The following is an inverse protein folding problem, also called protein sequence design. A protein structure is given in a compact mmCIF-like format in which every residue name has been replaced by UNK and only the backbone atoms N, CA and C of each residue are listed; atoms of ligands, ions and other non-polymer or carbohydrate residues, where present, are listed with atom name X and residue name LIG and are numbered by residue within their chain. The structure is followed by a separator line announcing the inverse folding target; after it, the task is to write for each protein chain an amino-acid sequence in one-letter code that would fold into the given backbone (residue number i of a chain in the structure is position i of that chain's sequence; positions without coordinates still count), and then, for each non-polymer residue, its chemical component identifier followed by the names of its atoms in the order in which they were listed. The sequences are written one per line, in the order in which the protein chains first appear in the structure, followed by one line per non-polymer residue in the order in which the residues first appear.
data_IF_276392253419
#
_entry.id   IF_276392253419
#
_cell.length_a   1.000
_cell.length_b   1.000
_cell.length_c   1.000
_cell.angle_alpha   90.00
_cell.angle_beta   90.00
_cell.angle_gamma   90.00
#
_symmetry.space_group_name_H-M   'P 1'
#
loop_
_entity.id
_entity.type
_entity.pdbx_description
1 polymer ?
#
# COMPACT_ATOMS: atom_id res chain seq x y z
N UNK A 1 -25.01 0.80 14.12
CA UNK A 1 -26.36 0.98 14.81
C UNK A 1 -26.61 1.50 15.98
N UNK A 2 -25.95 3.16 15.83
CA UNK A 2 -25.93 4.27 16.82
C UNK A 2 -27.54 4.73 17.00
N UNK A 3 -27.86 4.87 15.89
CA UNK A 3 -28.98 5.44 16.74
C UNK A 3 -30.12 4.78 16.37
N UNK A 4 -29.96 3.28 15.67
CA UNK A 4 -31.11 2.55 15.71
C UNK A 4 -30.43 0.93 15.60
N UNK A 5 -31.02 -0.03 15.45
CA UNK A 5 -30.79 -1.09 15.15
C UNK A 5 -30.44 -1.34 14.19
N UNK A 6 -29.03 -2.31 13.74
CA UNK A 6 -29.04 -2.01 12.30
C UNK A 6 -30.51 -3.24 10.98
N UNK A 7 -30.73 -2.58 10.37
CA UNK A 7 -31.85 -3.23 9.97
C UNK A 7 -31.91 -4.32 9.18
N UNK A 8 -30.90 -4.72 8.66
CA UNK A 8 -30.65 -5.85 7.83
C UNK A 8 -28.92 -6.86 8.49
N UNK A 9 -28.39 -6.49 9.51
CA UNK A 9 -27.50 -7.22 10.08
C UNK A 9 -28.05 -7.28 11.96
N UNK A 10 -27.41 -7.95 12.58
CA UNK A 10 -27.72 -8.65 14.06
C UNK A 10 -27.32 -7.67 14.96
N UNK A 11 -26.76 -6.41 14.16
CA UNK A 11 -26.05 -5.36 15.55
C UNK A 11 -27.19 -4.87 16.09
N UNK A 12 -27.62 -4.67 17.16
CA UNK A 12 -28.29 -3.35 18.23
C UNK A 12 -28.03 -2.49 18.37
N UNK A 13 -28.12 -1.26 18.91
CA UNK A 13 -27.94 0.06 19.92
C UNK A 13 -26.98 -0.16 20.77
N UNK A 14 -27.52 -1.23 21.38
CA UNK A 14 -27.23 -2.38 22.71
C UNK A 14 -25.54 -2.58 22.64
N UNK A 15 -25.33 -3.45 21.61
CA UNK A 15 -23.87 -3.90 20.88
C UNK A 15 -23.19 -2.61 20.67
N UNK A 16 -23.59 -1.26 20.05
CA UNK A 16 -23.19 -0.23 19.58
C UNK A 16 -22.21 0.11 21.07
N UNK A 17 -23.32 0.58 21.67
CA UNK A 17 -22.93 1.35 22.96
C UNK A 17 -22.15 0.61 24.23
N UNK A 18 -22.23 -0.81 24.26
CA UNK A 18 -21.49 -1.92 25.35
C UNK A 18 -20.25 -1.78 24.28
N UNK A 19 -19.91 -1.86 23.03
CA UNK A 19 -18.40 -1.45 22.69
C UNK A 19 -18.19 -0.21 23.00
N UNK A 20 -19.06 0.97 22.67
CA UNK A 20 -18.11 2.48 23.10
C UNK A 20 -17.68 2.32 24.51
N UNK A 21 -17.95 1.58 25.55
CA UNK A 21 -17.94 1.29 26.84
C UNK A 21 -16.33 1.38 27.21
N UNK A 22 -15.89 0.18 26.20
CA UNK A 22 -14.18 0.10 25.81
C UNK A 22 -13.52 1.52 25.68
N UNK A 23 -14.20 2.57 25.10
CA UNK A 23 -13.40 4.00 25.23
C UNK A 23 -13.68 4.55 26.08
N UNK A 24 -14.69 4.46 26.76
CA UNK A 24 -15.25 5.34 27.96
C UNK A 24 -14.15 6.22 29.07
N UNK A 25 -13.33 4.89 29.23
CA UNK A 25 -11.98 5.74 30.14
C UNK A 25 -10.65 6.32 29.52
N UNK A 26 -11.36 6.59 28.43
CA UNK A 26 -10.10 7.86 27.42
C UNK A 26 -9.76 8.46 27.66
N UNK A 27 -8.57 9.51 28.47
CA UNK A 27 -8.10 10.27 28.54
C UNK A 27 -7.10 11.23 27.49
N UNK A 28 -7.42 12.50 27.07
CA UNK A 28 -6.82 13.55 25.94
C UNK A 28 -6.01 14.27 27.27
N UNK A 29 -4.74 14.00 27.10
CA UNK A 29 -4.14 15.23 27.73
C UNK A 29 -2.93 15.96 26.85
N UNK A 30 -2.57 17.02 27.48
CA UNK A 30 -1.99 18.05 25.99
C UNK A 30 -0.39 18.19 26.87
N UNK A 31 0.27 17.46 26.07
CA UNK A 31 1.86 17.28 26.31
C UNK A 31 2.55 18.67 26.43
N UNK A 32 1.99 19.82 26.22
CA UNK A 32 2.47 21.13 25.77
C UNK A 32 3.34 21.03 24.91
N UNK A 33 3.76 20.22 23.78
CA UNK A 33 4.40 20.47 22.60
C UNK A 33 3.12 20.18 21.31
N UNK A 34 3.39 21.25 20.88
CA UNK A 34 2.27 21.66 19.82
C UNK A 34 2.24 20.10 18.97
N UNK A 35 0.94 19.64 18.45
CA UNK A 35 0.74 18.65 17.66
C UNK A 35 1.09 17.41 18.76
N UNK A 36 1.17 17.14 19.42
CA UNK A 36 1.62 15.80 20.41
C UNK A 36 0.05 15.75 21.63
N UNK A 37 -0.92 15.06 21.15
CA UNK A 37 -1.30 14.77 22.39
C UNK A 37 -1.27 13.19 23.09
N UNK A 38 -0.80 13.16 23.95
CA UNK A 38 -0.59 11.79 24.68
C UNK A 38 -2.08 11.37 25.53
N UNK A 39 -2.22 10.31 24.93
CA UNK A 39 -3.62 8.69 25.02
C UNK A 39 -2.89 8.21 26.43
N UNK A 40 -4.04 8.49 27.48
CA UNK A 40 -3.73 7.65 28.87
C UNK A 40 -5.61 7.33 28.88
N UNK A 41 -4.91 5.93 29.64
CA UNK A 41 -5.96 5.14 30.48
C UNK A 41 -6.72 5.76 31.91
N UNK A 42 -8.12 6.13 32.13
CA UNK A 42 -8.09 6.75 33.36
C UNK A 42 -9.78 5.66 33.53
N UNK A 43 -9.71 5.34 35.13
CA UNK A 43 -10.51 4.40 35.83
C UNK A 43 -11.70 5.42 35.83
N UNK A 44 -13.20 4.98 36.35
CA UNK A 44 -14.14 5.58 36.54
C UNK A 44 -15.10 6.42 35.50
N UNK A 45 -15.11 6.23 34.13
CA UNK A 45 -16.03 6.99 33.32
C UNK A 45 -16.82 5.59 32.38
N UNK A 46 -18.26 6.15 32.80
CA UNK A 46 -19.26 5.17 31.49
C UNK A 46 -19.58 5.69 30.96
N UNK A 47 -20.07 4.72 29.73
CA UNK A 47 -20.95 5.06 28.62
C UNK A 47 -22.54 5.27 29.51
N UNK A 48 -23.56 5.79 29.12
CA UNK A 48 -24.40 5.52 29.30
C UNK A 48 -25.13 5.78 28.02
N UNK A 49 -26.58 4.57 27.87
CA UNK A 49 -27.06 4.98 26.62
C UNK A 49 -28.17 6.30 26.78
N UNK A 50 -28.47 6.75 25.47
CA UNK A 50 -28.87 8.33 25.55
C UNK A 50 -30.55 8.55 25.88
N UNK A 51 -31.10 7.15 25.62
CA UNK A 51 -32.42 7.33 25.63
C UNK A 51 -32.64 6.94 27.20
N UNK A 52 -32.12 6.60 28.16
CA UNK A 52 -32.64 5.92 29.27
C UNK A 52 -31.70 5.96 30.53
N UNK A 53 -30.53 6.68 29.98
CA UNK A 53 -29.49 7.33 30.93
C UNK A 53 -29.04 5.71 31.26
N UNK A 54 -29.67 4.07 31.25
CA UNK A 54 -28.77 3.26 31.56
C UNK A 54 -27.52 2.64 30.99
N UNK A 55 -26.37 2.62 32.36
CA UNK A 55 -25.11 2.65 31.88
C UNK A 55 -24.67 1.27 31.50
N UNK A 56 -23.62 1.37 30.31
CA UNK A 56 -23.47 0.51 29.55
C UNK A 56 -22.39 -0.46 29.40
N UNK A 57 -22.28 -1.68 30.09
CA UNK A 57 -21.35 -2.52 30.89
C UNK A 57 -20.46 -2.86 29.12
N UNK A 58 -19.28 -3.13 29.22
CA UNK A 58 -18.54 -3.25 28.03
C UNK A 58 -19.01 -4.78 27.63
N UNK A 59 -18.93 -4.66 26.19
CA UNK A 59 -18.99 -6.31 25.74
C UNK A 59 -18.52 -6.79 24.40
N UNK A 60 -17.99 -7.11 24.10
CA UNK A 60 -17.08 -7.76 22.81
C UNK A 60 -18.14 -8.09 21.58
N UNK A 61 -18.29 -7.44 20.57
CA UNK A 61 -18.74 -7.77 19.28
C UNK A 61 -19.12 -9.03 19.30
N UNK A 62 -20.30 -9.71 19.73
CA UNK A 62 -21.03 -11.28 18.95
C UNK A 62 -21.01 -12.22 20.38
N UNK A 63 -20.16 -11.33 21.16
CA UNK A 63 -20.20 -12.49 22.55
C UNK A 63 -21.21 -12.04 23.80
N UNK A 64 -22.40 -12.79 24.27
CA UNK A 64 -23.33 -12.63 25.11
C UNK A 64 -22.97 -12.08 26.18
N UNK A 65 -21.98 -12.57 26.77
CA UNK A 65 -21.41 -12.32 28.24
C UNK A 65 -20.19 -11.03 28.28
N UNK A 66 -20.31 -10.47 29.04
CA UNK A 66 -19.20 -9.14 29.61
C UNK A 66 -17.84 -9.80 29.69
N UNK A 67 -16.81 -9.21 29.63
CA UNK A 67 -15.30 -9.77 29.76
C UNK A 67 -15.58 -9.30 31.34
N UNK A 68 -15.02 -10.40 32.05
CA UNK A 68 -14.71 -10.22 33.50
C UNK A 68 -13.91 -9.05 33.52
N UNK A 69 -14.46 -8.59 35.24
CA UNK A 69 -14.10 -7.06 35.45
C UNK A 69 -12.87 -7.29 35.91
N UNK A 70 -11.56 -7.11 35.32
CA UNK A 70 -9.99 -7.02 36.19
C UNK A 70 -10.12 -5.39 36.80
N UNK A 71 -9.72 -5.26 37.98
CA UNK A 71 -10.21 -3.58 38.69
C UNK A 71 -8.58 -3.35 38.10
N UNK A 72 -7.37 -4.11 38.25
CA UNK A 72 -6.43 -3.67 37.70
C UNK A 72 -5.81 -3.55 36.00
N UNK A 73 -6.71 -3.64 35.87
CA UNK A 73 -6.93 -3.50 34.22
C UNK A 73 -7.63 -2.33 33.24
N UNK A 74 -6.72 -2.29 32.27
CA UNK A 74 -7.93 -0.70 31.41
C UNK A 74 -8.64 -1.95 30.53
N UNK A 75 -9.91 -1.30 30.21
CA UNK A 75 -10.87 -1.27 29.50
C UNK A 75 -10.35 -1.64 27.81
N UNK A 76 -9.68 -0.79 27.65
CA UNK A 76 -8.83 -1.05 26.07
C UNK A 76 -8.25 -1.65 25.86
N UNK A 77 -7.28 -2.36 27.17
CA UNK A 77 -6.50 -3.29 27.32
C UNK A 77 -6.61 -4.59 26.97
N UNK A 78 -8.06 -5.14 27.56
CA UNK A 78 -9.37 -6.27 27.48
C UNK A 78 -9.61 -6.49 26.33
N UNK A 79 -9.69 -5.17 25.89
CA UNK A 79 -10.16 -5.05 24.62
C UNK A 79 -8.95 -5.43 23.36
N UNK A 80 -8.00 -4.88 23.30
CA UNK A 80 -6.98 -5.65 22.79
C UNK A 80 -6.57 -6.84 22.57
N UNK A 81 -6.83 -7.22 24.07
CA UNK A 81 -6.08 -8.93 24.39
C UNK A 81 -7.27 -9.92 23.74
N UNK A 82 -8.67 -9.41 23.57
CA UNK A 82 -9.54 -10.22 22.82
C UNK A 82 -9.59 -10.10 21.70
N UNK A 83 -9.43 -8.72 20.91
CA UNK A 83 -8.93 -8.88 19.09
C UNK A 83 -7.80 -9.85 18.95
N UNK A 84 -6.59 -10.01 19.65
CA UNK A 84 -5.91 -10.50 19.52
C UNK A 84 -5.68 -12.05 19.58
N UNK A 85 -6.96 -12.50 20.54
CA UNK A 85 -7.76 -13.71 20.75
C UNK A 85 -7.84 -14.81 19.52
N UNK A 86 -6.83 -16.14 19.94
CA UNK A 86 -7.32 -17.01 18.93
C UNK A 86 -8.91 -17.22 18.56
N UNK A 87 -9.83 -17.12 19.84
CA UNK A 87 -11.24 -17.41 19.38
C UNK A 87 -11.55 -16.30 18.75
N UNK A 88 -11.46 -15.12 18.25
CA UNK A 88 -12.06 -14.12 17.90
C UNK A 88 -12.45 -14.64 16.04
N UNK A 89 -13.38 -14.64 16.06
CA UNK A 89 -14.05 -14.90 14.51
C UNK A 89 -13.65 -14.05 13.31
N UNK A 90 -13.44 -12.77 13.69
CA UNK A 90 -13.47 -11.47 13.21
C UNK A 90 -11.56 -11.47 12.17
N UNK A 91 -10.88 -11.41 13.47
CA UNK A 91 -9.83 -10.50 13.44
C UNK A 91 -8.81 -11.41 12.37
N UNK A 92 -8.28 -12.56 12.20
CA UNK A 92 -7.37 -13.59 11.59
C UNK A 92 -8.32 -13.57 10.34
N UNK A 93 -9.96 -13.39 10.27
CA UNK A 93 -10.32 -13.16 8.36
C UNK A 93 -10.00 -11.86 7.99
N UNK A 94 -10.19 -10.69 8.81
CA UNK A 94 -9.93 -9.96 8.33
C UNK A 94 -8.51 -9.46 7.93
N UNK A 95 -7.61 -9.78 8.98
CA UNK A 95 -6.12 -9.99 8.44
C UNK A 95 -6.03 -10.62 7.21
N UNK A 96 -6.00 -11.64 7.38
CA UNK A 96 -6.02 -12.44 6.11
C UNK A 96 -6.38 -11.79 4.65
N UNK A 97 -7.96 -11.79 4.13
CA UNK A 97 -8.20 -10.87 3.40
C UNK A 97 -7.41 -9.07 3.11
N UNK A 98 -7.30 -8.62 4.26
CA UNK A 98 -6.58 -7.56 3.81
C UNK A 98 -5.03 -7.95 3.51
N UNK A 99 -4.10 -9.03 3.42
CA UNK A 99 -2.74 -9.22 3.46
C UNK A 99 -2.95 -10.05 1.79
N UNK A 100 -4.15 -10.50 1.51
CA UNK A 100 -4.58 -10.89 0.22
C UNK A 100 -5.17 -9.99 -0.58
N UNK A 101 -5.80 -8.92 -0.39
CA UNK A 101 -6.12 -7.37 -1.16
C UNK A 101 -4.35 -7.00 -1.54
N UNK A 102 -3.93 -6.84 -1.01
CA UNK A 102 -2.19 -6.24 -0.93
C UNK A 102 -1.59 -6.45 -1.68
N UNK A 103 -1.79 -7.88 -1.95
CA UNK A 103 -0.68 -8.91 -3.17
C UNK A 103 -1.62 -9.09 -4.37
N UNK A 104 -2.75 -9.18 -4.01
CA UNK A 104 -3.32 -9.47 -5.29
C UNK A 104 -4.48 -8.66 -5.49
N UNK A 105 -4.55 -7.40 -5.37
CA UNK A 105 -4.88 -6.27 -6.01
C UNK A 105 -6.40 -6.09 -5.22
N UNK A 106 -7.24 -7.52 -4.89
CA UNK A 106 -8.59 -7.89 -4.45
C UNK A 106 -8.80 -8.56 -3.58
N UNK A 107 -9.40 -8.06 -2.34
CA UNK A 107 -10.15 -8.93 -1.39
C UNK A 107 -10.39 -10.04 -1.83
N UNK A 108 -10.50 -11.15 -0.87
CA UNK A 108 -11.94 -12.69 -1.32
C UNK A 108 -13.01 -11.94 -0.58
N UNK A 109 -12.56 -10.78 -0.07
CA UNK A 109 -14.02 -10.15 -0.16
C UNK A 109 -14.14 -8.80 0.00
N UNK A 110 -14.41 -7.97 -1.07
CA UNK A 110 -14.12 -6.78 -1.23
C UNK A 110 -15.83 -5.86 -1.33
N UNK A 111 -15.74 -4.50 -0.49
CA UNK A 111 -14.51 -4.03 -0.32
C UNK A 111 -14.11 -4.61 1.16
N UNK A 112 -12.77 -4.48 1.35
CA UNK A 112 -11.97 -5.08 2.53
C UNK A 112 -11.90 -4.97 3.62
N UNK A 113 -12.89 -3.61 3.96
CA UNK A 113 -13.61 -2.76 5.01
C UNK A 113 -15.00 -3.50 5.43
N UNK A 114 -15.37 -4.22 4.83
CA UNK A 114 -16.99 -4.23 4.24
C UNK A 114 -17.58 -6.17 4.76
N UNK A 115 -16.73 -6.43 5.50
CA UNK A 115 -17.12 -8.23 5.89
C UNK A 115 -17.96 -8.22 6.48
N UNK A 116 -19.37 -8.12 5.66
CA UNK A 116 -20.83 -8.43 5.91
C UNK A 116 -21.55 -9.36 5.39
N UNK A 117 -22.66 -9.73 5.77
CA UNK A 117 -23.53 -10.59 4.48
C UNK A 117 -23.48 -10.09 3.58
N UNK A 118 -23.80 -8.70 3.09
CA UNK A 118 -24.42 -8.69 1.37
C UNK A 118 -22.60 -8.49 0.79
N UNK A 119 -21.64 -8.81 1.52
CA UNK A 119 -20.49 -8.85 0.72
C UNK A 119 -19.56 -10.30 1.01
N UNK A 120 -20.40 -11.36 0.44
CA UNK A 120 -19.94 -12.83 1.04
C UNK A 120 -18.63 -12.94 0.14
N UNK A 121 -17.19 -13.73 0.48
CA UNK A 121 -16.34 -13.91 0.30
C UNK A 121 -16.43 -14.71 -1.11
N UNK A 122 -15.94 -14.56 -2.25
CA UNK A 122 -15.48 -15.08 -3.33
C UNK A 122 -15.24 -16.29 -3.30
N UNK A 123 -14.27 -16.72 -2.83
CA UNK A 123 -13.55 -18.18 -1.83
C UNK A 123 -13.41 -18.41 -0.46
N UNK A 124 -15.00 -18.89 -0.18
CA UNK A 124 -15.11 -18.93 1.30
C UNK A 124 -13.80 -19.90 2.01
N UNK A 125 -13.66 -21.09 1.53
CA UNK A 125 -12.76 -21.75 2.19
C UNK A 125 -11.51 -21.59 1.97
N UNK A 126 -11.20 -21.06 0.92
CA UNK A 126 -9.66 -20.19 1.07
C UNK A 126 -9.38 -19.15 2.10
N UNK A 127 -10.57 -18.49 2.46
CA UNK A 127 -10.82 -17.47 3.26
C UNK A 127 -10.47 -17.88 4.66
N UNK A 128 -11.29 -19.31 5.25
CA UNK A 128 -10.93 -19.65 6.32
C UNK A 128 -9.87 -20.20 6.49
N UNK A 129 -9.41 -20.94 5.40
CA UNK A 129 -7.96 -21.64 5.91
C UNK A 129 -6.70 -20.61 5.87
N UNK A 130 -6.48 -19.82 5.08
CA UNK A 130 -5.81 -18.78 5.41
C UNK A 130 -6.04 -17.87 7.19
N UNK A 131 -7.65 -17.61 7.53
CA UNK A 131 -7.43 -17.22 8.76
C UNK A 131 -6.93 -18.62 9.96
N UNK A 132 -7.50 -19.73 9.64
CA UNK A 132 -6.58 -20.72 10.74
C UNK A 132 -5.27 -20.70 10.75
N UNK A 133 -4.61 -20.86 9.44
CA UNK A 133 -3.03 -20.44 9.27
C UNK A 133 -2.76 -19.57 9.93
N UNK A 134 -3.01 -18.21 9.95
CA UNK A 134 -3.08 -16.59 10.92
C UNK A 134 -3.00 -17.35 12.23
N UNK A 135 -3.74 -17.29 12.92
CA UNK A 135 -3.89 -17.92 14.14
C UNK A 135 -2.92 -19.10 14.72
N UNK A 136 -2.91 -20.30 13.73
CA UNK A 136 -1.69 -20.94 13.97
C UNK A 136 -0.04 -20.53 14.02
N UNK A 137 -0.03 -19.70 13.14
CA UNK A 137 1.29 -18.93 13.35
C UNK A 137 1.46 -17.16 14.10
N UNK A 138 0.17 -17.78 15.37
CA UNK A 138 0.51 -16.86 16.23
C UNK A 138 0.38 -15.26 15.30
N UNK A 139 -0.44 -15.02 14.07
CA UNK A 139 -0.38 -14.06 14.15
C UNK A 139 0.52 -13.32 12.82
N UNK A 140 1.17 -13.67 12.79
CA UNK A 140 2.55 -13.56 12.11
C UNK A 140 2.61 -12.84 10.75
N UNK A 141 2.32 -12.02 10.76
CA UNK A 141 2.14 -11.51 9.15
C UNK A 141 3.27 -11.83 7.76
N UNK A 142 4.37 -11.79 8.75
CA UNK A 142 5.36 -12.49 7.60
C UNK A 142 5.80 -13.84 7.07
N UNK A 143 5.07 -14.29 8.02
CA UNK A 143 4.78 -16.12 7.65
C UNK A 143 3.42 -15.78 6.91
N UNK A 144 3.02 -15.44 6.87
CA UNK A 144 1.15 -15.29 6.43
C UNK A 144 1.70 -14.46 4.75
N UNK A 145 2.64 -13.27 4.94
CA UNK A 145 2.87 -12.70 3.37
C UNK A 145 4.07 -13.98 2.67
N UNK A 146 4.99 -14.50 3.64
CA UNK A 146 5.74 -15.69 2.74
C UNK A 146 4.95 -16.78 2.20
N UNK A 147 3.78 -17.45 3.30
CA UNK A 147 3.23 -18.56 2.62
C UNK A 147 2.41 -17.96 1.03
N UNK A 148 1.81 -16.71 1.16
CA UNK A 148 0.86 -16.43 0.04
C UNK A 148 2.12 -15.90 -1.38
N UNK A 149 3.31 -15.46 -0.96
CA UNK A 149 4.34 -15.34 -1.80
C UNK A 149 4.66 -16.61 -2.90
N UNK A 150 4.30 -18.02 -2.30
CA UNK A 150 4.97 -19.02 -2.92
C UNK A 150 3.82 -19.95 -3.16
N UNK A 151 2.40 -19.19 -3.44
CA UNK A 151 1.52 -19.97 -4.24
C UNK A 151 1.77 -19.65 -5.52
N UNK A 152 1.13 -20.76 -6.34
CA UNK A 152 0.77 -20.49 -7.95
C UNK A 152 -0.36 -19.90 -8.43
N UNK A 153 -1.09 -19.10 -6.82
CA UNK A 153 -2.25 -17.98 -7.43
C UNK A 153 -1.15 -16.52 -7.31
N UNK A 154 -0.13 -16.74 -6.84
CA UNK A 154 0.95 -15.07 -6.67
C UNK A 154 2.02 -15.54 -8.00
N UNK A 155 2.15 -16.31 -7.98
CA UNK A 155 2.76 -16.56 -9.50
C UNK A 155 2.14 -16.74 -10.81
N UNK A 156 1.17 -16.09 -11.01
CA UNK A 156 0.27 -16.32 -11.99
C UNK A 156 0.60 -14.60 -12.69
N UNK A 157 0.57 -15.12 -14.40
CA UNK A 157 0.74 -14.06 -14.96
C UNK A 157 -0.41 -12.91 -14.94
N UNK A 158 -0.40 -11.58 -15.18
CA UNK A 158 -1.14 -11.11 -15.67
C UNK A 158 -1.50 -10.63 -17.36
N UNK A 159 -0.63 -11.29 -18.27
CA UNK A 159 -0.95 -11.38 -19.24
C UNK A 159 -2.33 -12.36 -19.84
N UNK A 160 -2.58 -11.58 -21.12
CA UNK A 160 -3.75 -12.37 -21.34
C UNK A 160 -4.04 -12.86 -22.73
N UNK A 161 -3.92 -14.04 -23.32
CA UNK A 161 -3.64 -14.76 -24.86
C UNK A 161 -4.40 -14.53 -25.37
N UNK A 162 -5.97 -14.66 -25.18
CA UNK A 162 -7.56 -14.45 -25.82
C UNK A 162 -7.74 -13.14 -25.62
N UNK A 163 -7.32 -12.30 -24.78
CA UNK A 163 -8.13 -10.88 -25.41
C UNK A 163 -9.25 -10.85 -24.23
N UNK A 164 -9.95 -11.98 -23.71
CA UNK A 164 -10.43 -11.74 -22.01
C UNK A 164 -9.96 -12.10 -21.05
N UNK A 165 -10.04 -10.72 -20.33
CA UNK A 165 -9.64 -10.77 -19.35
C UNK A 165 -10.84 -11.48 -18.49
N UNK A 166 -10.29 -12.56 -17.56
CA UNK A 166 -11.18 -13.24 -16.81
C UNK A 166 -11.40 -12.26 -15.61
N UNK A 167 -13.12 -12.18 -14.67
CA UNK A 167 -13.20 -11.43 -13.81
C UNK A 167 -12.24 -11.17 -12.68
N UNK A 168 -12.12 -10.70 -11.94
CA UNK A 168 -10.82 -9.59 -10.78
C UNK A 168 -10.69 -11.00 -9.78
N UNK A 169 -12.49 -11.37 -9.54
CA UNK A 169 -12.63 -12.27 -8.08
C UNK A 169 -12.38 -13.16 -8.59
N UNK A 170 -11.87 -13.89 -9.34
CA UNK A 170 -11.50 -15.23 -9.83
C UNK A 170 -10.39 -15.58 -9.93
N UNK A 171 -9.54 -14.59 -9.44
CA UNK A 171 -8.07 -14.79 -9.42
C UNK A 171 -7.37 -15.50 -10.52
N UNK A 172 -7.81 -16.14 -11.51
CA UNK A 172 -7.37 -16.88 -12.90
C UNK A 172 -5.80 -16.18 -13.73
N UNK A 173 -5.60 -15.18 -13.65
CA UNK A 173 -4.83 -14.27 -13.84
C UNK A 173 -4.64 -13.41 -12.85
N UNK A 174 -3.57 -12.88 -13.04
CA UNK A 174 -2.85 -11.60 -11.88
C UNK A 174 -3.89 -10.10 -12.51
N UNK A 175 -3.96 -9.75 -11.17
CA UNK A 175 -4.83 -8.56 -11.46
C UNK A 175 -3.80 -7.31 -11.40
N UNK A 176 -3.55 -6.40 -11.99
CA UNK A 176 -2.58 -5.36 -12.50
C UNK A 176 -3.43 -4.58 -11.65
N UNK A 177 -2.50 -3.73 -10.76
CA UNK A 177 -2.58 -3.00 -9.50
C UNK A 177 -1.69 -1.25 -10.09
N UNK A 178 -2.02 -0.20 -10.09
CA UNK A 178 -1.58 0.88 -9.44
C UNK A 178 -0.67 0.53 -8.45
N UNK A 179 0.74 1.31 -8.66
CA UNK A 179 1.55 1.89 -7.59
C UNK A 179 0.99 3.04 -6.97
N UNK A 180 0.83 3.08 -5.45
CA UNK A 180 0.36 4.08 -4.63
C UNK A 180 1.24 5.09 -4.98
N UNK A 181 0.89 6.32 -4.17
CA UNK A 181 2.10 6.97 -4.87
C UNK A 181 3.58 6.88 -4.13
N UNK A 182 2.96 6.61 -2.81
CA UNK A 182 4.56 6.16 -2.17
C UNK A 182 5.38 5.16 -2.89
N UNK A 183 4.29 4.20 -3.10
CA UNK A 183 5.78 2.92 -3.79
C UNK A 183 6.03 3.26 -4.58
N UNK A 184 5.57 4.24 -6.18
CA UNK A 184 6.21 4.95 -6.79
C UNK A 184 7.70 5.83 -6.87
N UNK A 185 7.27 6.51 -5.95
CA UNK A 185 8.32 7.66 -5.23
C UNK A 185 9.66 6.74 -4.59
N UNK A 186 9.35 5.80 -3.90
CA UNK A 186 9.97 4.84 -3.07
C UNK A 186 10.83 4.12 -4.60
N UNK A 187 10.37 3.28 -5.42
CA UNK A 187 10.62 3.03 -6.80
C UNK A 187 11.57 3.77 -7.77
N UNK A 188 11.51 5.04 -7.97
CA UNK A 188 11.82 6.16 -8.19
C UNK A 188 12.99 6.29 -7.77
N UNK A 189 12.93 6.23 -6.70
CA UNK A 189 14.30 6.96 -5.19
C UNK A 189 15.25 5.97 -5.29
N UNK A 190 15.09 4.21 -5.01
CA UNK A 190 15.73 3.54 -5.06
C UNK A 190 16.60 3.24 -6.41
N UNK A 191 15.51 2.88 -7.53
CA UNK A 191 15.78 2.33 -8.69
C UNK A 191 16.87 3.55 -9.43
N UNK A 192 16.16 4.59 -9.97
CA UNK A 192 16.56 5.58 -10.44
C UNK A 192 17.36 6.89 -9.88
N UNK A 193 16.87 7.15 -9.01
CA UNK A 193 16.99 8.79 -8.59
C UNK A 193 18.85 8.59 -8.21
N UNK A 194 19.33 6.91 -7.39
CA UNK A 194 20.19 6.80 -7.00
C UNK A 194 21.66 7.77 -6.34
N UNK A 195 21.25 8.44 -5.68
CA UNK A 195 21.77 9.76 -5.13
C UNK A 195 23.51 9.90 -5.70
N UNK A 196 24.02 10.33 -6.26
CA UNK A 196 25.09 11.17 -6.68
C UNK A 196 25.74 11.38 -4.59
N UNK A 197 25.94 10.82 -4.14
CA UNK A 197 27.13 11.14 -3.23
C UNK A 197 26.65 11.71 -2.15
N UNK A 198 25.51 12.14 -1.35
CA UNK A 198 25.32 12.70 -0.36
C UNK A 198 25.04 14.21 -0.12
N UNK A 199 25.03 15.13 -1.76
CA UNK A 199 24.73 16.54 -1.65
C UNK A 199 23.22 16.49 -1.02
N UNK A 200 23.42 16.95 0.15
CA UNK A 200 22.68 17.33 0.86
C UNK A 200 21.99 18.88 0.90
N UNK A 201 22.22 19.63 0.17
CA UNK A 201 21.94 20.66 -0.31
C UNK A 201 21.09 20.81 -0.75
N UNK A 202 20.29 19.52 -1.86
CA UNK A 202 19.57 19.84 -2.77
C UNK A 202 18.22 18.50 -2.13
N UNK A 203 17.17 18.95 -1.93
CA UNK A 203 16.12 18.44 -0.85
C UNK A 203 15.40 16.84 -1.85
N UNK A 204 15.29 17.26 -3.19
CA UNK A 204 15.54 16.09 -4.46
C UNK A 204 16.46 15.08 -4.24
N UNK A 205 17.45 15.17 -3.53
CA UNK A 205 18.58 14.02 -3.56
C UNK A 205 18.82 13.96 -2.16
N UNK A 206 18.11 14.27 -1.12
CA UNK A 206 18.39 13.97 -0.06
C UNK A 206 18.05 12.66 0.21
N UNK A 207 18.66 11.95 1.42
CA UNK A 207 17.67 10.90 1.67
C UNK A 207 16.32 10.60 1.94
N UNK A 208 15.41 10.02 1.78
CA UNK A 208 13.78 10.34 1.89
C UNK A 208 14.15 10.13 3.90
N UNK A 209 14.82 9.48 4.86
CA UNK A 209 15.18 9.73 5.92
C UNK A 209 15.54 10.85 6.18
N UNK A 210 16.23 11.66 5.68
CA UNK A 210 16.25 12.89 6.18
C UNK A 210 15.11 14.30 6.13
N UNK A 211 14.94 15.42 7.21
CA UNK A 211 13.99 15.99 6.95
C UNK A 211 13.84 17.27 5.31
N UNK A 212 15.13 17.08 5.13
CA UNK A 212 14.50 17.53 3.44
C UNK A 212 14.21 17.04 2.43
N UNK A 213 14.46 15.46 2.61
CA UNK A 213 13.97 14.32 1.56
C UNK A 213 12.53 14.13 1.99
N UNK A 214 11.99 13.94 3.42
CA UNK A 214 10.65 13.54 4.04
C UNK A 214 9.68 14.37 3.45
N UNK A 215 10.20 15.81 3.27
CA UNK A 215 9.37 17.36 2.90
C UNK A 215 9.33 16.84 1.32
N UNK A 216 10.18 16.66 0.84
CA UNK A 216 9.97 16.04 -1.07
C UNK A 216 8.83 15.05 -1.08
N UNK A 217 9.01 13.76 -0.19
CA UNK A 217 8.14 12.70 -0.63
C UNK A 217 7.02 13.16 -0.08
N UNK A 218 6.30 14.02 0.92
CA UNK A 218 5.72 14.26 1.08
C UNK A 218 4.74 15.46 0.13
N UNK A 219 5.52 16.52 -0.64
CA UNK A 219 4.94 16.89 -1.62
C UNK A 219 5.02 15.94 -3.02
N UNK A 220 5.49 14.79 -2.97
CA UNK A 220 5.20 14.27 -4.36
C UNK A 220 4.09 13.64 -3.77
N UNK A 221 3.94 13.14 -2.59
CA UNK A 221 2.63 12.03 -2.26
C UNK A 221 1.82 12.56 -2.47
N UNK A 222 1.14 13.93 -1.72
CA UNK A 222 0.44 14.88 -2.24
C UNK A 222 -0.38 15.38 -3.90
N UNK A 223 0.64 15.83 -4.46
CA UNK A 223 0.68 15.54 -6.01
C UNK A 223 0.05 14.75 -6.71
N UNK A 224 0.19 13.37 -6.25
CA UNK A 224 0.08 12.11 -7.30
C UNK A 224 -1.03 11.04 -6.47
N UNK A 225 -1.32 11.98 -5.08
CA UNK A 225 -2.57 11.23 -4.54
C UNK A 225 -3.71 11.90 -5.78
N UNK A 226 -4.50 10.51 -6.48
CA UNK A 226 -5.73 10.57 -6.98
C UNK A 226 -6.81 9.69 -6.10
N UNK A 227 -7.99 10.07 -5.92
CA UNK A 227 -9.04 9.32 -5.44
C UNK A 227 -9.27 7.96 -6.99
N UNK A 228 -8.76 6.71 -6.52
CA UNK A 228 -8.91 6.08 -7.27
C UNK A 228 -9.41 5.08 -5.57
N UNK A 229 -10.85 4.28 -5.98
CA UNK A 229 -11.73 3.61 -5.12
C UNK A 229 -10.89 2.32 -4.87
N UNK A 230 -10.66 1.49 -5.78
CA UNK A 230 -9.39 0.26 -5.98
C UNK A 230 -8.31 0.57 -5.96
N UNK A 231 -7.52 -0.98 -5.74
CA UNK A 231 -5.78 -0.49 -5.81
C UNK A 231 -5.64 -0.98 -7.81
N UNK A 232 -6.99 -1.74 -8.19
CA UNK A 232 -6.89 -2.28 -9.33
C UNK A 232 -7.54 -1.15 -10.56
N UNK A 233 -8.07 -0.50 -10.18
CA UNK A 233 -8.36 1.33 -10.82
C UNK A 233 -7.27 2.12 -11.32
N UNK A 234 -7.28 2.34 -12.38
CA UNK A 234 -6.04 3.24 -12.62
C UNK A 234 -6.60 4.66 -12.74
N UNK A 235 -6.04 5.40 -10.94
CA UNK A 235 -6.42 6.62 -10.58
C UNK A 235 -5.73 7.89 -11.41
N UNK A 236 -4.80 7.99 -11.84
CA UNK A 236 -3.80 8.99 -12.35
C UNK A 236 -4.51 9.79 -13.84
N UNK A 237 -4.77 11.06 -13.28
CA UNK A 237 -5.39 12.09 -14.51
C UNK A 237 -4.29 12.96 -14.71
N UNK A 238 -4.76 13.90 -15.72
CA UNK A 238 -3.88 15.12 -16.69
C UNK A 238 -2.73 15.78 -15.62
N UNK A 239 -3.49 15.94 -14.83
CA UNK A 239 -2.39 16.96 -13.42
C UNK A 239 -1.19 15.91 -13.14
N UNK A 240 -1.73 14.74 -12.62
CA UNK A 240 -0.48 13.60 -12.18
C UNK A 240 0.71 13.26 -13.51
N UNK A 241 -0.21 13.10 -14.62
CA UNK A 241 0.62 13.15 -15.48
C UNK A 241 1.64 14.58 -15.80
N UNK A 242 1.15 15.49 -16.47
CA UNK A 242 2.20 16.78 -16.48
C UNK A 242 3.02 16.46 -15.58
N UNK A 243 2.47 16.66 -13.99
CA UNK A 243 3.41 16.38 -13.01
C UNK A 243 4.79 15.79 -12.91
N UNK A 244 4.28 14.67 -13.63
CA UNK A 244 5.16 13.18 -13.87
C UNK A 244 6.23 14.08 -14.77
N UNK A 245 5.75 14.25 -16.50
CA UNK A 245 7.18 15.08 -17.24
C UNK A 245 7.65 16.21 -16.93
N UNK A 246 6.90 16.79 -15.93
CA UNK A 246 8.30 18.38 -15.86
C UNK A 246 8.32 18.58 -14.45
N UNK A 247 8.07 17.31 -14.01
CA UNK A 247 8.09 17.44 -12.16
C UNK A 247 9.67 17.49 -11.85
N UNK A 248 9.69 17.88 -10.74
CA UNK A 248 11.38 17.75 -9.82
C UNK A 248 11.98 16.48 -9.76
N UNK A 249 11.82 15.86 -9.39
CA UNK A 249 11.84 14.13 -9.80
C UNK A 249 11.91 14.02 -10.54
N UNK A 250 11.52 13.93 -11.80
CA UNK A 250 11.95 13.49 -13.48
C UNK A 250 13.29 14.23 -14.03
N UNK A 251 13.40 15.59 -13.70
CA UNK A 251 14.52 16.37 -13.35
C UNK A 251 15.58 15.95 -12.97
N UNK A 252 15.55 15.60 -11.69
CA UNK A 252 16.48 14.74 -11.08
C UNK A 252 16.98 13.14 -11.79
N UNK A 253 15.83 12.69 -11.90
CA UNK A 253 16.33 11.40 -12.41
C UNK A 253 16.82 11.18 -13.67
N UNK A 254 16.28 11.78 -14.69
CA UNK A 254 16.87 12.15 -15.77
C UNK A 254 17.56 12.88 -16.44
N UNK A 255 17.96 14.01 -15.09
CA UNK A 255 18.96 14.61 -15.53
C UNK A 255 20.19 14.34 -15.77
N UNK A 256 20.84 14.96 -16.97
CA UNK A 256 22.37 14.26 -17.51
C UNK A 256 23.26 14.52 -16.13
N UNK A 257 23.32 15.55 -15.48
CA UNK A 257 24.51 15.49 -14.52
C UNK A 257 23.92 15.19 -13.54
N UNK A 258 22.77 14.93 -13.09
CA UNK A 258 21.86 14.23 -11.58
C UNK A 258 21.94 13.10 -11.22
N UNK A 259 21.69 12.15 -12.67
CA UNK A 259 20.80 10.93 -12.46
C UNK A 259 22.19 10.59 -12.17
N UNK A 260 22.05 9.54 -10.63
CA UNK A 260 23.53 9.03 -10.64
C UNK A 260 23.05 7.65 -11.22
N UNK A 261 21.94 6.90 -11.97
CA UNK A 261 21.73 5.76 -12.50
C UNK A 261 22.74 6.43 -14.17
N UNK A 262 22.33 7.19 -14.72
CA UNK A 262 22.80 8.00 -15.92
C UNK A 262 24.25 8.00 -15.51
N UNK A 263 24.67 8.40 -14.86
CA UNK A 263 26.28 8.69 -14.56
C UNK A 263 26.75 7.09 -14.50
N UNK A 264 26.36 6.32 -13.63
CA UNK A 264 27.03 5.23 -13.78
C UNK A 264 26.80 4.10 -15.09
N UNK A 265 25.97 4.37 -15.77
CA UNK A 265 25.92 3.55 -17.56
C UNK A 265 27.05 4.06 -18.58
N UNK A 266 27.34 5.41 -18.48
CA UNK A 266 28.42 5.91 -18.88
C UNK A 266 29.87 5.06 -18.92
N UNK A 267 29.72 4.32 -17.97
CA UNK A 267 31.20 3.29 -17.68
C UNK A 267 31.39 2.85 -18.93
N UNK A 268 32.71 3.10 -19.75
CA UNK A 268 33.21 2.03 -21.22
C UNK A 268 32.90 0.13 -21.31
N UNK A 269 32.14 -0.01 -20.14
CA UNK A 269 32.57 -1.75 -19.89
C UNK A 269 30.92 -2.30 -20.22
N UNK A 270 29.76 -1.41 -20.28
CA UNK A 270 29.07 -1.18 -20.64
C UNK A 270 28.51 -1.38 -22.02
N UNK A 271 27.82 -2.22 -22.65
CA UNK A 271 27.61 -2.27 -23.83
C UNK A 271 26.08 -1.55 -24.05
N UNK A 272 25.86 -1.28 -25.61
CA UNK A 272 24.48 -0.42 -25.64
C UNK A 272 23.20 -1.37 -25.05
N UNK A 273 22.96 -2.71 -25.79
CA UNK A 273 22.22 -3.84 -24.55
C UNK A 273 22.30 -3.66 -23.18
N UNK A 274 23.58 -3.80 -22.77
CA UNK A 274 23.46 -4.12 -21.44
C UNK A 274 22.76 -2.70 -20.61
N UNK A 275 22.80 -1.39 -21.53
CA UNK A 275 22.76 -0.11 -20.76
C UNK A 275 20.75 -0.13 -20.96
N UNK A 276 20.67 -0.51 -21.81
CA UNK A 276 19.03 -0.63 -22.10
C UNK A 276 18.60 -1.45 -21.38
N UNK A 277 18.99 -2.70 -21.20
CA UNK A 277 18.65 -3.94 -20.20
C UNK A 277 18.63 -3.08 -18.46
N UNK A 278 19.64 -2.33 -17.69
CA UNK A 278 19.84 -1.82 -16.63
C UNK A 278 18.24 -0.75 -16.71
N UNK A 279 18.41 -0.19 -17.95
CA UNK A 279 16.87 1.25 -17.49
C UNK A 279 15.88 0.49 -17.78
N UNK A 280 15.64 -0.72 -18.21
CA UNK A 280 14.50 -1.16 -18.30
C UNK A 280 13.98 -1.78 -17.03
N UNK A 281 15.04 -2.74 -16.29
CA UNK A 281 14.77 -3.10 -14.83
C UNK A 281 14.80 -1.99 -13.88
N UNK A 282 15.57 -1.19 -14.06
CA UNK A 282 15.61 -0.30 -13.31
C UNK A 282 14.06 1.05 -13.41
N UNK A 283 13.27 0.70 -14.24
CA UNK A 283 12.38 1.89 -14.57
C UNK A 283 10.91 1.23 -14.37
N UNK A 284 11.12 -0.15 -14.95
CA UNK A 284 9.38 -1.55 -15.58
C UNK A 284 9.82 -2.57 -14.32
N UNK A 285 10.84 -2.99 -14.28
CA UNK A 285 11.35 -4.04 -13.48
C UNK A 285 10.98 -5.26 -14.21
N UNK A 286 10.74 -5.39 -15.64
CA UNK A 286 11.24 -6.73 -16.65
C UNK A 286 12.54 -6.16 -17.73
N UNK A 287 13.21 -6.93 -18.19
CA UNK A 287 13.76 -7.01 -19.74
C UNK A 287 12.97 -6.40 -21.01
N UNK A 288 14.10 -5.60 -21.58
CA UNK A 288 13.38 -5.19 -22.63
C UNK A 288 12.71 -6.69 -23.31
N UNK A 289 11.92 -6.34 -24.56
CA UNK A 289 11.48 -7.21 -25.68
C UNK A 289 12.77 -7.29 -26.47
N UNK A 290 13.20 -8.45 -27.42
CA UNK A 290 13.89 -7.98 -28.71
C UNK A 290 13.37 -6.78 -29.49
N UNK A 291 12.21 -6.84 -30.08
CA UNK A 291 11.77 -5.50 -30.97
C UNK A 291 12.48 -4.12 -29.89
N UNK A 292 12.13 -3.95 -28.40
CA UNK A 292 12.27 -3.03 -28.01
C UNK A 292 14.02 -2.44 -27.92
N UNK A 293 14.69 -3.64 -27.45
CA UNK A 293 16.40 -3.70 -27.66
C UNK A 293 16.86 -3.26 -29.01
N UNK A 294 15.83 -3.40 -30.11
CA UNK A 294 16.29 -3.04 -31.24
C UNK A 294 16.09 -1.72 -31.80
N UNK A 295 14.82 -1.04 -30.95
CA UNK A 295 14.25 0.29 -31.55
C UNK A 295 15.34 1.28 -30.65
N UNK A 296 15.34 0.89 -29.13
CA UNK A 296 16.41 1.44 -28.35
C UNK A 296 17.87 1.35 -28.87
N UNK A 297 18.85 0.56 -29.48
CA UNK A 297 20.03 0.41 -29.92
C UNK A 297 19.98 1.53 -30.83
N UNK A 298 19.00 1.03 -32.18
CA UNK A 298 19.21 2.26 -32.93
C UNK A 298 19.05 3.75 -33.09
N UNK A 299 18.14 3.80 -31.93
CA UNK A 299 17.99 5.60 -31.58
C UNK A 299 19.38 5.66 -30.63
N UNK A 300 20.48 4.84 -30.07
CA UNK A 300 21.03 5.40 -29.56
C UNK A 300 22.87 5.50 -30.47
N UNK A 301 22.62 4.51 -31.62
CA UNK A 301 23.30 4.81 -32.62
C UNK A 301 23.31 6.28 -33.86
N UNK A 302 22.21 6.36 -33.63
CA UNK A 302 22.03 7.72 -34.51
C UNK A 302 21.85 8.75 -33.68
N UNK A 303 23.08 8.73 -33.14
CA UNK A 303 23.42 9.44 -32.12
C UNK A 303 23.93 11.09 -32.85
N UNK A 304 23.39 12.18 -32.93
CA UNK A 304 23.98 13.53 -33.24
C UNK A 304 25.77 13.97 -32.61
N UNK A 305 26.78 14.14 -33.36
CA UNK A 305 28.37 14.34 -32.86
C UNK A 305 28.25 15.65 -31.68
N UNK A 306 26.96 16.41 -31.55
CA UNK A 306 26.68 17.51 -30.75
C UNK A 306 26.18 17.47 -29.78
N UNK A 307 25.62 15.76 -29.51
CA UNK A 307 24.94 15.17 -28.16
C UNK A 307 25.44 14.56 -27.59
N UNK A 308 25.27 14.98 -26.06
CA UNK A 308 26.37 13.54 -25.53
C UNK A 308 25.34 12.25 -25.20
N UNK A 309 25.96 11.04 -24.75
CA UNK A 309 25.45 9.72 -24.73
C UNK A 309 24.64 9.40 -23.44
N UNK A 310 25.07 10.71 -22.69
CA UNK A 310 23.89 11.04 -21.50
C UNK A 310 22.71 11.44 -21.95
N UNK A 311 22.85 12.68 -22.51
CA UNK A 311 21.79 12.86 -23.32
C UNK A 311 20.61 11.92 -24.08
N UNK A 312 20.81 11.01 -24.57
CA UNK A 312 20.56 10.06 -24.83
C UNK A 312 19.89 8.64 -23.91
N UNK A 313 20.51 9.12 -23.29
CA UNK A 313 20.31 7.53 -21.95
C UNK A 313 19.13 8.66 -21.11
N UNK A 314 19.52 9.81 -21.19
CA UNK A 314 18.48 10.59 -20.53
C UNK A 314 16.98 10.54 -21.16
N UNK A 315 16.97 11.08 -22.49
CA UNK A 315 15.26 10.45 -23.08
C UNK A 315 15.06 9.28 -23.05
N UNK A 316 15.32 8.24 -23.21
CA UNK A 316 15.13 6.89 -22.83
C UNK A 316 14.76 6.65 -21.58
N UNK A 317 15.75 6.85 -20.37
CA UNK A 317 14.74 7.09 -19.46
C UNK A 317 13.52 8.27 -18.54
N UNK A 318 13.33 8.97 -19.71
CA UNK A 318 12.57 9.99 -19.46
C UNK A 318 10.94 9.41 -20.25
N UNK A 319 11.34 9.21 -21.11
CA UNK A 319 10.19 7.74 -21.96
C UNK A 319 9.85 6.28 -20.91
N UNK A 320 10.88 5.41 -20.66
CA UNK A 320 10.19 4.85 -19.57
C UNK A 320 9.29 5.02 -18.47
N UNK A 321 10.06 5.96 -17.94
CA UNK A 321 8.88 6.86 -16.34
C UNK A 321 7.73 7.12 -16.91
N UNK A 322 7.54 7.86 -18.36
CA UNK A 322 6.76 8.37 -18.26
C UNK A 322 5.19 7.19 -19.57
N UNK A 323 5.61 5.79 -19.72
CA UNK A 323 4.51 4.88 -19.96
C UNK A 323 3.67 4.87 -18.64
N UNK A 324 2.65 4.41 -19.40
CA UNK A 324 1.59 3.97 -18.68
C UNK A 324 1.99 2.61 -17.53
N UNK A 325 2.93 1.60 -18.06
CA UNK A 325 3.88 0.07 -17.53
C UNK A 325 3.99 0.83 -16.11
N UNK A 326 5.04 1.85 -16.87
CA UNK A 326 5.82 2.78 -14.68
C UNK A 326 4.94 2.89 -13.68
N UNK A 327 3.92 2.80 -14.02
CA UNK A 327 2.61 3.34 -12.66
C UNK A 327 2.06 2.18 -12.73
N UNK A 328 2.45 1.00 -12.61
CA UNK A 328 1.32 -0.46 -12.80
C UNK A 328 2.78 -1.98 -12.05
N UNK A 329 2.02 -2.40 -11.71
CA UNK A 329 2.47 -3.55 -11.07
C UNK A 329 1.78 -4.96 -11.53
N UNK A 330 2.23 -6.22 -11.71
CA UNK A 330 1.12 -7.08 -12.06
C UNK A 330 0.37 -8.04 -11.10
#
# INVERSE_FOLDING_TARGET
AQCHNHPFARWTQDDFWSFAAFFSQLELSDSGMAGNQAISDRVGREVTFPETDRVMPPRYPGVSEPPEPDPADFRRRQLTIWLASRNNPYFARAAANRAWAHLFGRGLVDPIESMDVDNPPSHPELLQFLADYFVEQRFDLRELYRMLARTKAYGRTSAIADGVRPPADSFAAMNIKTLTASQYFDSLFQNVLLSRFGDDSNSAQAPPTSPAGEIFRQQFIARMQAAGATPTEYPHGVVQVLGMMNGPEMLVATGENQSGLIASLEAPFFSNRDRIETLFLACLSRSPTEAEHEQFIEYLEQKPADVSESSRLSDLTWILLNTAECFVCP
#
